data_IF_356398626867
#
_entry.id   IF_356398626867
#
_cell.length_a   1.000
_cell.length_b   1.000
_cell.length_c   1.000
_cell.angle_alpha   90.00
_cell.angle_beta   90.00
_cell.angle_gamma   90.00
#
_symmetry.space_group_name_H-M   'P 1'
#
loop_
_entity.id
_entity.type
_entity.pdbx_description
1 polymer ?
#
# COMPACT_ATOMS: atom_id res chain seq x y z
N UNK A 1 -8.30 -26.84 6.31
CA UNK A 1 -8.43 -26.76 7.32
C UNK A 1 -7.04 -26.00 7.67
N UNK A 2 -6.26 -26.52 7.42
CA UNK A 2 -4.82 -26.40 7.58
C UNK A 2 -4.11 -25.01 6.74
N UNK A 3 -4.67 -24.47 5.85
CA UNK A 3 -4.75 -22.90 5.63
C UNK A 3 -5.34 -21.96 7.02
N UNK A 4 -6.23 -22.25 6.99
CA UNK A 4 -6.83 -21.15 8.17
C UNK A 4 -5.97 -21.08 9.64
N UNK A 5 -5.56 -22.56 9.57
CA UNK A 5 -5.26 -22.66 11.46
C UNK A 5 -3.24 -21.89 10.98
N UNK A 6 -2.62 -21.99 9.72
CA UNK A 6 -1.65 -21.50 9.33
C UNK A 6 -1.69 -20.05 9.52
N UNK A 7 -2.96 -19.53 9.01
CA UNK A 7 -3.35 -18.02 9.00
C UNK A 7 -2.74 -17.57 10.71
N UNK A 8 -4.14 -18.27 11.70
CA UNK A 8 -4.33 -17.70 12.91
C UNK A 8 -2.72 -17.94 13.20
N UNK A 9 -2.24 -19.34 13.10
CA UNK A 9 -0.68 -19.28 13.63
C UNK A 9 0.44 -18.06 13.55
N UNK A 10 0.14 -17.46 12.12
CA UNK A 10 1.10 -16.58 12.31
C UNK A 10 0.58 -15.03 12.17
N UNK A 11 -0.58 -15.27 12.04
CA UNK A 11 -1.70 -14.30 13.05
C UNK A 11 -1.47 -13.67 14.50
N UNK A 12 -0.93 -14.64 15.29
CA UNK A 12 -0.57 -14.79 16.68
C UNK A 12 0.71 -14.28 17.26
N UNK A 13 1.66 -15.21 16.16
CA UNK A 13 3.27 -14.73 16.11
C UNK A 13 3.44 -13.27 15.96
N UNK A 14 2.60 -12.52 14.58
CA UNK A 14 2.31 -11.08 14.79
C UNK A 14 2.09 -10.15 15.66
N UNK A 15 0.92 -10.55 16.17
CA UNK A 15 0.27 -9.68 18.02
C UNK A 15 0.82 -10.06 18.97
N UNK A 16 1.72 -11.22 18.74
CA UNK A 16 2.45 -11.07 20.47
C UNK A 16 3.92 -10.23 20.00
N UNK A 17 4.19 -9.90 18.91
CA UNK A 17 5.41 -8.67 18.25
C UNK A 17 5.07 -7.26 19.01
N UNK A 18 3.51 -7.28 19.28
CA UNK A 18 3.25 -5.63 19.57
C UNK A 18 3.28 -5.61 21.62
N UNK A 19 3.89 -4.56 21.69
CA UNK A 19 3.25 -3.04 21.08
C UNK A 19 4.89 -2.76 20.50
N UNK A 20 4.59 -2.41 18.36
CA UNK A 20 5.89 -1.96 18.46
C UNK A 20 6.07 -0.34 18.47
N UNK A 21 7.51 0.13 18.21
CA UNK A 21 7.82 1.41 18.47
C UNK A 21 7.05 2.32 17.11
N UNK A 22 5.86 3.73 17.93
CA UNK A 22 5.56 4.25 17.11
C UNK A 22 6.03 4.46 15.37
N UNK A 23 7.27 4.93 15.38
CA UNK A 23 8.32 4.89 14.19
C UNK A 23 8.59 3.66 13.21
N UNK A 24 8.33 2.59 13.86
CA UNK A 24 8.71 1.50 13.39
C UNK A 24 6.98 1.28 12.67
N UNK A 25 6.07 1.29 13.30
CA UNK A 25 4.45 1.48 13.17
C UNK A 25 4.41 2.12 11.78
N UNK A 26 4.59 3.47 11.81
CA UNK A 26 4.57 4.30 10.73
C UNK A 26 5.67 3.98 9.45
N UNK A 27 6.94 3.37 9.34
CA UNK A 27 7.57 2.83 8.50
C UNK A 27 6.80 1.33 7.51
N UNK A 28 6.10 0.84 8.45
CA UNK A 28 5.25 -0.29 8.19
C UNK A 28 3.78 -0.13 7.32
N UNK A 29 3.19 0.66 8.09
CA UNK A 29 2.45 1.27 7.46
C UNK A 29 2.33 2.34 6.13
N UNK A 30 3.35 2.78 6.87
CA UNK A 30 3.31 3.37 4.95
C UNK A 30 4.16 2.54 3.66
N UNK A 31 4.95 1.43 3.81
CA UNK A 31 4.50 0.49 2.97
C UNK A 31 4.10 -0.36 2.55
N UNK A 32 2.62 -0.58 3.62
CA UNK A 32 1.71 -1.42 3.17
C UNK A 32 0.89 -0.47 2.34
N UNK A 33 0.81 0.82 2.84
CA UNK A 33 -0.06 2.14 1.52
C UNK A 33 0.45 2.30 0.76
N UNK A 34 1.52 2.56 0.53
CA UNK A 34 2.19 2.32 -0.76
C UNK A 34 2.09 0.68 -1.90
N UNK A 35 2.07 -0.44 -1.13
CA UNK A 35 1.85 -1.58 -1.86
C UNK A 35 0.61 -1.83 -2.46
N UNK A 36 0.13 -1.28 -1.54
CA UNK A 36 -2.17 -1.71 -1.73
C UNK A 36 -2.44 -0.27 -2.44
N UNK A 37 -1.71 0.73 -2.78
CA UNK A 37 -2.06 1.34 -3.80
C UNK A 37 -1.57 0.87 -5.34
N UNK A 38 -0.51 0.65 -5.30
CA UNK A 38 0.00 -0.07 -6.40
C UNK A 38 -0.97 -1.39 -6.80
N UNK A 39 -0.78 -2.26 -5.91
CA UNK A 39 -1.91 -3.54 -6.22
C UNK A 39 -2.84 -3.52 -6.72
N UNK A 40 -3.60 -3.01 -6.15
CA UNK A 40 -5.06 -2.71 -6.64
C UNK A 40 -5.52 -1.84 -7.63
N UNK A 41 -4.85 -0.95 -7.74
CA UNK A 41 -4.72 -0.36 -8.88
C UNK A 41 -4.49 -1.02 -9.97
N UNK A 42 -2.84 -1.39 -10.37
CA UNK A 42 -2.50 -2.22 -11.35
C UNK A 42 -3.53 -3.62 -11.40
N UNK A 43 -4.15 -3.83 -10.82
CA UNK A 43 -4.92 -5.17 -10.86
C UNK A 43 -5.85 -4.94 -11.82
N UNK A 44 -6.68 -3.82 -12.16
CA UNK A 44 -7.68 -2.96 -12.34
C UNK A 44 -6.47 -2.30 -13.83
N UNK A 45 -5.71 -2.50 -14.20
CA UNK A 45 -5.05 -2.20 -15.51
C UNK A 45 -4.37 -1.19 -15.53
N UNK A 46 -4.42 -0.29 -13.97
CA UNK A 46 -3.38 1.06 -13.98
C UNK A 46 -2.13 0.54 -14.51
N UNK A 47 -1.07 1.61 -15.42
CA UNK A 47 -0.29 1.60 -15.75
C UNK A 47 1.36 1.89 -14.88
N UNK A 48 1.26 2.25 -13.79
CA UNK A 48 2.27 3.30 -13.18
C UNK A 48 2.72 1.71 -12.64
N UNK A 49 4.19 1.56 -12.70
CA UNK A 49 5.16 0.87 -12.18
C UNK A 49 4.77 1.18 -10.90
N UNK A 50 5.58 0.59 -9.76
CA UNK A 50 5.70 0.20 -8.24
C UNK A 50 6.84 1.56 -8.29
N UNK A 51 7.32 1.91 -8.81
CA UNK A 51 8.46 3.04 -8.20
C UNK A 51 7.95 4.40 -9.19
N UNK A 52 7.12 4.40 -9.91
CA UNK A 52 6.39 5.44 -10.41
C UNK A 52 5.08 5.99 -9.71
N UNK A 53 4.29 4.83 -9.11
CA UNK A 53 3.19 5.53 -8.30
C UNK A 53 3.83 5.72 -6.72
N UNK A 54 5.67 5.57 -5.87
CA UNK A 54 5.69 5.55 -4.86
C UNK A 54 6.17 7.02 -5.19
N UNK A 55 6.50 7.13 -5.95
CA UNK A 55 7.93 8.56 -6.37
C UNK A 55 6.31 9.80 -6.59
N UNK A 56 5.61 9.48 -7.13
CA UNK A 56 3.66 10.10 -7.27
C UNK A 56 3.56 9.92 -5.87
N UNK A 57 3.44 9.31 -4.62
CA UNK A 57 2.45 9.65 -4.16
C UNK A 57 3.47 10.14 -2.91
N UNK A 58 4.77 10.03 -2.72
CA UNK A 58 5.76 10.49 -1.72
C UNK A 58 5.96 12.00 -2.34
N UNK A 59 6.40 12.43 -3.47
CA UNK A 59 6.89 13.76 -4.39
C UNK A 59 6.34 14.50 -4.78
N UNK A 60 4.85 13.59 -5.26
CA UNK A 60 4.25 14.75 -6.02
C UNK A 60 4.91 14.34 -7.93
N UNK A 61 5.53 13.78 -8.05
CA UNK A 61 6.24 13.37 -9.18
C UNK A 61 5.25 12.82 -10.53
N UNK A 62 5.10 13.41 -11.56
CA UNK A 62 4.09 12.46 -12.50
C UNK A 62 5.01 11.68 -13.44
N UNK A 63 4.66 10.16 -13.60
CA UNK A 63 5.43 9.45 -14.87
C UNK A 63 5.50 10.12 -16.26
N UNK A 64 6.42 10.21 -16.51
CA UNK A 64 6.61 10.84 -18.22
C UNK A 64 6.10 9.78 -19.26
N UNK A 65 4.64 9.91 -19.72
CA UNK A 65 4.44 9.31 -21.02
C UNK A 65 2.94 8.11 -20.56
N UNK A 66 3.09 8.56 -19.02
CA UNK A 66 1.49 7.99 -18.37
C UNK A 66 0.39 8.73 -19.00
N UNK A 67 -1.02 8.14 -18.76
CA UNK A 67 -2.13 8.86 -18.63
C UNK A 67 -2.50 9.48 -17.30
N UNK A 68 -2.97 10.15 -17.93
CA UNK A 68 -3.36 11.75 -15.82
C UNK A 68 -4.61 10.69 -15.13
N UNK A 69 -5.15 9.97 -16.31
CA UNK A 69 -6.46 9.08 -15.48
C UNK A 69 -5.48 7.85 -14.23
N UNK A 70 -4.56 7.56 -15.05
CA UNK A 70 -3.60 6.48 -14.13
C UNK A 70 -2.74 7.46 -12.61
N UNK A 71 -2.77 8.52 -12.44
CA UNK A 71 -2.05 9.16 -11.21
C UNK A 71 -3.97 9.61 -10.57
N UNK A 72 -4.58 9.57 -11.76
CA UNK A 72 -5.75 10.25 -10.62
C UNK A 72 -6.50 8.96 -9.95
N UNK A 73 -6.72 8.32 -10.39
CA UNK A 73 -6.94 6.90 -9.64
C UNK A 73 -6.17 6.04 -8.68
N UNK A 74 -4.94 6.48 -8.37
CA UNK A 74 -3.75 6.29 -7.31
C UNK A 74 -3.84 7.32 -6.23
N UNK A 75 -4.11 8.27 -6.78
CA UNK A 75 -4.41 9.58 -6.03
C UNK A 75 -5.66 9.19 -5.28
N UNK A 76 -6.83 9.04 -5.70
CA UNK A 76 -8.27 8.77 -5.41
C UNK A 76 -7.91 7.24 -4.63
N UNK A 77 -7.38 6.61 -4.59
CA UNK A 77 -7.27 5.18 -3.89
C UNK A 77 -6.46 5.54 -2.73
N UNK A 78 -5.17 6.25 -2.72
CA UNK A 78 -5.13 7.03 -1.77
C UNK A 78 -5.55 7.44 -0.40
N UNK A 79 -6.26 8.38 -1.11
CA UNK A 79 -7.28 9.30 -0.52
C UNK A 79 -8.35 8.60 0.53
N UNK A 80 -8.93 7.56 -0.01
CA UNK A 80 -9.12 6.20 0.36
C UNK A 80 -8.75 5.45 1.86
N UNK A 81 -7.35 5.69 1.53
CA UNK A 81 -6.46 4.78 2.45
C UNK A 81 -5.98 5.38 4.00
N UNK A 82 -6.22 6.98 3.44
CA UNK A 82 -5.65 7.39 4.54
C UNK A 82 -7.18 7.86 5.17
N UNK A 83 -8.40 7.83 5.33
CA UNK A 83 -9.74 7.53 5.99
C UNK A 83 -9.76 6.17 6.88
N UNK A 84 -8.87 5.27 6.72
CA UNK A 84 -8.70 4.11 7.39
C UNK A 84 -8.10 4.24 8.37
N UNK A 85 -6.55 4.73 7.96
CA UNK A 85 -5.76 5.07 9.00
C UNK A 85 -6.18 5.80 10.25
#
# INVERSE_FOLDING_TARGET
>A
MEILNKIDALKKEIDALRPISKDLEAKIMQKFRLDWNYHSNAIEGNRLTFGETKTFLLHGITADGKPLKDHLDIKGHNKVLLLLE
#
